data_IF_643714161796
#
_entry.id   IF_643714161796
#
_cell.length_a   1.000
_cell.length_b   1.000
_cell.length_c   1.000
_cell.angle_alpha   90.00
_cell.angle_beta   90.00
_cell.angle_gamma   90.00
#
_symmetry.space_group_name_H-M   'P 1'
#
loop_
_entity.id
_entity.type
_entity.pdbx_description
1 polymer ?
#
# COMPACT_ATOMS: atom_id res chain seq x y z
N UNK A 1 -44.60 23.91 -60.82
CA UNK A 1 -43.86 22.76 -61.20
C UNK A 1 -43.62 22.64 -59.80
N UNK A 2 -43.76 21.23 -59.06
CA UNK A 2 -43.42 20.62 -57.96
C UNK A 2 -42.00 19.77 -58.07
N UNK A 3 -41.18 20.22 -57.00
CA UNK A 3 -40.07 19.92 -56.32
C UNK A 3 -39.80 19.48 -55.01
N UNK A 4 -39.61 17.97 -54.76
CA UNK A 4 -40.23 17.41 -53.66
C UNK A 4 -38.27 17.22 -52.80
N UNK A 5 -38.72 17.19 -51.71
CA UNK A 5 -38.25 17.36 -50.53
C UNK A 5 -37.01 16.18 -50.51
N UNK A 6 -35.64 16.20 -50.12
CA UNK A 6 -34.99 15.55 -49.22
C UNK A 6 -33.94 16.08 -48.58
N UNK A 7 -34.60 15.82 -47.03
CA UNK A 7 -34.29 16.12 -45.52
C UNK A 7 -33.29 15.16 -45.41
N UNK A 8 -31.76 15.83 -45.57
CA UNK A 8 -30.53 14.70 -45.04
C UNK A 8 -30.30 14.69 -43.93
N UNK A 9 -31.03 14.28 -42.84
CA UNK A 9 -31.09 14.03 -41.34
C UNK A 9 -29.35 13.71 -41.01
N UNK A 10 -28.58 14.16 -41.06
CA UNK A 10 -26.92 13.97 -40.56
C UNK A 10 -27.49 13.23 -39.35
N UNK A 11 -27.51 12.19 -38.77
CA UNK A 11 -27.59 11.27 -37.43
C UNK A 11 -25.86 11.71 -37.25
N UNK A 12 -25.63 12.69 -36.39
CA UNK A 12 -24.18 13.33 -35.54
C UNK A 12 -24.68 12.00 -34.23
N UNK A 13 -23.73 11.25 -34.48
CA UNK A 13 -23.39 9.77 -33.84
C UNK A 13 -22.42 10.71 -32.43
N UNK A 14 -22.80 11.50 -31.58
CA UNK A 14 -22.17 11.75 -30.24
C UNK A 14 -21.96 10.51 -29.82
N UNK A 15 -20.59 10.08 -29.96
CA UNK A 15 -19.73 9.00 -29.53
C UNK A 15 -19.50 9.77 -28.07
N UNK A 16 -20.06 9.39 -26.89
CA UNK A 16 -19.76 9.81 -25.82
C UNK A 16 -18.61 9.34 -25.10
N UNK A 17 -16.83 9.66 -25.77
CA UNK A 17 -15.85 9.25 -25.45
C UNK A 17 -16.20 10.15 -23.66
N UNK A 18 -16.60 8.95 -22.56
CA UNK A 18 -15.90 8.97 -21.59
C UNK A 18 -14.83 9.60 -21.01
N UNK A 19 -14.71 10.92 -20.95
CA UNK A 19 -13.46 11.28 -20.72
C UNK A 19 -13.02 10.49 -19.53
N UNK A 20 -11.95 9.39 -19.36
CA UNK A 20 -11.78 8.72 -17.89
C UNK A 20 -10.61 9.93 -17.52
N UNK A 21 -11.07 10.85 -16.39
CA UNK A 21 -10.13 11.42 -16.04
C UNK A 21 -9.29 10.05 -15.12
N UNK A 22 -8.00 10.22 -15.06
CA UNK A 22 -7.08 9.63 -14.31
C UNK A 22 -6.88 10.41 -13.20
N UNK A 23 -6.40 10.40 -12.43
CA UNK A 23 -5.85 11.18 -11.42
C UNK A 23 -4.91 12.15 -11.83
N UNK A 24 -4.23 12.14 -12.91
CA UNK A 24 -3.27 12.52 -13.53
C UNK A 24 -3.72 12.51 -14.90
N UNK A 25 -2.74 13.45 -15.79
CA UNK A 25 -3.03 14.39 -17.18
C UNK A 25 -2.52 12.89 -17.91
N UNK A 26 -3.29 12.13 -18.34
CA UNK A 26 -2.85 11.11 -19.41
C UNK A 26 -2.06 11.30 -20.60
N UNK A 27 -1.77 12.30 -20.79
CA UNK A 27 -1.37 13.24 -22.09
C UNK A 27 0.31 13.10 -21.37
N UNK A 28 0.36 13.04 -20.64
CA UNK A 28 1.98 13.19 -19.65
C UNK A 28 2.83 11.60 -19.17
N UNK A 29 1.82 10.47 -19.32
CA UNK A 29 2.16 9.29 -18.73
C UNK A 29 3.28 9.18 -19.95
N UNK A 30 4.18 8.39 -18.76
CA UNK A 30 5.63 7.98 -19.01
C UNK A 30 6.12 6.39 -18.80
N UNK A 31 5.47 6.20 -18.06
CA UNK A 31 5.32 5.14 -17.26
C UNK A 31 4.78 3.52 -17.61
N UNK A 32 4.80 2.87 -17.51
CA UNK A 32 3.81 1.49 -18.01
C UNK A 32 2.43 1.25 -17.49
N UNK A 33 2.66 1.67 -15.80
CA UNK A 33 1.48 1.84 -15.35
C UNK A 33 0.54 2.68 -15.84
N UNK A 34 1.34 4.06 -15.86
CA UNK A 34 0.36 5.16 -16.66
C UNK A 34 -0.27 5.30 -17.15
N UNK A 35 0.71 4.15 -18.42
CA UNK A 35 0.00 4.14 -19.95
C UNK A 35 -1.48 3.48 -19.91
N UNK A 36 -0.94 2.03 -18.65
CA UNK A 36 -1.80 1.47 -18.73
C UNK A 36 -3.23 1.59 -18.17
N UNK A 37 -3.27 2.52 -17.07
CA UNK A 37 -4.46 3.10 -16.39
C UNK A 37 -4.87 4.26 -17.76
N UNK A 38 -4.21 4.80 -18.54
CA UNK A 38 -4.70 5.78 -19.53
C UNK A 38 -4.93 5.22 -20.78
N UNK A 39 -5.17 3.98 -20.67
CA UNK A 39 -5.37 3.05 -22.25
C UNK A 39 -6.99 2.34 -21.92
N UNK A 40 -6.98 2.44 -20.08
CA UNK A 40 -8.32 1.22 -19.78
C UNK A 40 -8.92 2.11 -18.89
N UNK A 41 -10.39 2.78 -19.57
CA UNK A 41 -11.48 3.45 -18.93
C UNK A 41 -11.65 2.74 -17.19
N UNK A 42 -12.06 1.59 -17.29
CA UNK A 42 -12.00 0.94 -15.89
C UNK A 42 -10.70 1.21 -15.24
N UNK A 43 -9.73 1.22 -15.29
CA UNK A 43 -8.37 1.47 -14.79
C UNK A 43 -8.25 3.09 -14.54
N UNK A 44 -8.57 3.98 -15.12
CA UNK A 44 -8.67 4.73 -15.09
C UNK A 44 -9.55 5.49 -13.84
N UNK A 45 -10.83 5.18 -13.66
CA UNK A 45 -11.88 4.99 -12.89
C UNK A 45 -11.27 4.61 -11.14
N UNK A 46 -10.57 3.30 -11.43
CA UNK A 46 -10.18 2.27 -10.35
C UNK A 46 -8.58 3.67 -9.63
N UNK A 47 -8.07 4.20 -10.65
CA UNK A 47 -6.87 5.17 -10.29
C UNK A 47 -7.54 6.48 -9.02
N UNK A 48 -8.45 7.00 -10.23
CA UNK A 48 -9.76 7.98 -9.32
C UNK A 48 -9.92 7.45 -7.89
N UNK A 49 -10.68 6.22 -7.89
CA UNK A 49 -11.04 6.03 -6.40
C UNK A 49 -10.01 5.58 -5.62
N UNK A 50 -8.86 5.41 -6.20
CA UNK A 50 -7.26 4.88 -5.33
C UNK A 50 -7.03 6.18 -4.55
N UNK A 51 -6.75 7.76 -5.45
CA UNK A 51 -6.95 8.46 -5.46
C UNK A 51 -8.07 9.47 -3.77
N UNK A 52 -9.46 9.26 -3.91
CA UNK A 52 -9.83 9.76 -2.57
C UNK A 52 -9.61 8.55 -1.88
N UNK A 53 -9.55 7.42 -1.90
CA UNK A 53 -9.37 6.46 -0.85
C UNK A 53 -8.02 6.99 -0.06
N UNK A 54 -6.96 7.34 -0.50
CA UNK A 54 -5.81 7.66 0.20
C UNK A 54 -6.12 9.05 0.80
N UNK A 55 -6.89 10.04 0.54
CA UNK A 55 -7.02 11.68 0.81
C UNK A 55 -7.93 11.20 2.06
N UNK A 56 -9.42 10.80 1.63
CA UNK A 56 -10.13 10.14 3.20
C UNK A 56 -9.35 9.40 3.95
N UNK A 57 -8.18 8.31 3.88
CA UNK A 57 -7.29 7.81 4.67
C UNK A 57 -6.53 8.93 5.79
N UNK A 58 -6.20 9.27 4.56
CA UNK A 58 -5.10 10.92 4.94
C UNK A 58 -5.60 11.64 6.50
N UNK A 59 -7.14 12.26 5.86
CA UNK A 59 -7.61 13.42 7.01
C UNK A 59 -7.67 12.22 8.11
N UNK A 60 -8.69 11.23 8.36
CA UNK A 60 -8.39 10.32 9.51
C UNK A 60 -7.91 10.45 10.49
N UNK A 61 -6.45 10.19 9.93
CA UNK A 61 -5.83 9.82 10.64
C UNK A 61 -4.86 10.74 11.27
N UNK A 62 -4.47 10.71 13.00
CA UNK A 62 -3.70 11.74 13.71
C UNK A 62 -2.44 11.62 12.94
N UNK A 63 -1.46 10.44 12.74
CA UNK A 63 -0.26 10.11 12.10
C UNK A 63 -0.51 9.87 10.48
N UNK A 64 0.01 11.13 10.02
CA UNK A 64 -0.08 11.84 8.48
C UNK A 64 1.42 11.23 7.80
N UNK A 65 2.07 10.92 8.55
CA UNK A 65 3.61 10.54 7.87
C UNK A 65 3.24 8.43 8.15
N UNK A 66 2.63 7.75 8.77
CA UNK A 66 2.26 6.52 8.21
C UNK A 66 1.26 6.27 7.14
N UNK A 67 0.18 7.04 6.92
CA UNK A 67 -0.15 6.70 5.32
C UNK A 67 0.62 7.31 4.00
N UNK A 68 1.55 8.15 4.54
CA UNK A 68 2.45 8.84 3.33
C UNK A 68 3.52 7.69 3.22
N UNK A 69 3.82 7.21 4.35
CA UNK A 69 4.94 6.11 4.13
C UNK A 69 4.26 4.66 3.20
N UNK A 70 3.06 4.36 4.09
CA UNK A 70 2.07 3.89 3.56
C UNK A 70 2.85 3.51 2.24
N UNK A 71 1.86 4.05 1.18
CA UNK A 71 1.40 4.62 0.16
C UNK A 71 2.60 4.82 -0.92
N UNK A 72 4.05 5.31 -0.52
CA UNK A 72 4.97 5.66 -1.34
C UNK A 72 5.83 3.93 -1.18
N UNK A 73 5.88 2.99 0.00
CA UNK A 73 5.83 1.85 -0.12
C UNK A 73 5.42 0.83 -0.54
N UNK A 74 4.12 0.80 -1.00
CA UNK A 74 2.95 0.12 -1.71
C UNK A 74 3.41 0.67 -3.48
N UNK A 75 3.66 2.09 -3.69
CA UNK A 75 3.80 2.37 -4.80
C UNK A 75 5.05 1.77 -5.45
N UNK A 76 6.10 1.50 -4.53
CA UNK A 76 7.46 0.93 -5.16
C UNK A 76 7.68 -0.53 -5.04
N UNK A 77 6.62 -1.09 -4.41
CA UNK A 77 6.38 -2.65 -3.98
C UNK A 77 6.29 -3.40 -5.54
N UNK A 78 7.18 -4.76 -5.00
CA UNK A 78 7.38 -5.60 -5.96
C UNK A 78 5.78 -6.24 -7.12
N UNK A 79 5.28 -6.27 -5.87
CA UNK A 79 3.73 -6.78 -6.06
C UNK A 79 3.06 -5.88 -7.14
N UNK A 80 3.27 -4.61 -6.90
CA UNK A 80 2.73 -3.29 -7.77
C UNK A 80 3.61 -3.15 -9.18
N UNK A 81 4.99 -3.18 -9.18
CA UNK A 81 6.04 -2.81 -10.24
C UNK A 81 6.10 -4.10 -10.89
N UNK A 82 5.60 -4.86 -10.45
CA UNK A 82 5.90 -6.03 -11.67
C UNK A 82 4.41 -6.50 -12.30
N UNK A 83 3.68 -5.66 -12.05
CA UNK A 83 2.50 -5.62 -13.18
C UNK A 83 2.30 -5.69 -14.61
N UNK A 84 2.46 -6.39 -15.09
CA UNK A 84 2.31 -6.21 -16.66
C UNK A 84 1.09 -6.32 -17.78
N UNK A 85 0.41 -6.23 -16.75
CA UNK A 85 -0.91 -6.10 -18.17
C UNK A 85 -2.30 -5.49 -16.45
N UNK A 86 -3.54 -4.94 -16.80
CA UNK A 86 -4.62 -4.45 -16.82
C UNK A 86 -4.95 -5.54 -15.47
N UNK A 87 -5.01 -6.59 -15.79
CA UNK A 87 -5.57 -7.88 -14.83
C UNK A 87 -4.89 -7.39 -13.43
N UNK A 88 -3.62 -7.48 -13.30
CA UNK A 88 -2.86 -7.34 -12.31
C UNK A 88 -2.91 -5.75 -11.85
N UNK A 89 -2.78 -4.68 -12.45
CA UNK A 89 -2.79 -3.40 -11.26
C UNK A 89 -4.28 -3.62 -11.01
N UNK A 90 -5.18 -4.10 -11.77
CA UNK A 90 -6.68 -3.84 -10.90
C UNK A 90 -6.66 -4.16 -9.54
N UNK A 91 -6.16 -5.73 -9.40
CA UNK A 91 -5.97 -6.55 -8.12
C UNK A 91 -5.42 -6.01 -7.05
N UNK A 92 -4.11 -5.25 -7.38
CA UNK A 92 -3.12 -3.99 -6.73
C UNK A 92 -3.92 -2.93 -6.09
N UNK A 93 -4.69 -2.26 -7.43
CA UNK A 93 -5.55 -0.84 -6.97
C UNK A 93 -6.61 -1.53 -6.19
N UNK A 94 -7.21 -2.32 -6.49
CA UNK A 94 -8.46 -2.81 -5.33
C UNK A 94 -8.33 -3.29 -4.04
N UNK A 95 -7.16 -4.31 -3.91
CA UNK A 95 -6.82 -4.21 -2.67
C UNK A 95 -6.01 -3.10 -1.44
N UNK A 96 -5.54 -2.30 -2.65
CA UNK A 96 -4.79 -1.00 -1.80
C UNK A 96 -6.30 -0.27 -1.77
N UNK A 97 -6.88 -0.01 -2.17
CA UNK A 97 -8.30 0.93 -1.89
C UNK A 97 -9.20 0.30 -0.65
N UNK A 98 -9.25 -0.72 -0.55
CA UNK A 98 -10.05 -1.93 0.27
C UNK A 98 -8.75 -1.53 1.77
N UNK A 99 -7.35 -1.57 1.93
CA UNK A 99 -7.42 -0.76 3.27
C UNK A 99 -6.71 0.40 3.35
N UNK A 100 -6.93 1.32 2.71
CA UNK A 100 -7.10 2.63 3.26
C UNK A 100 -8.53 3.15 3.32
N UNK A 101 -9.71 2.74 2.61
CA UNK A 101 -11.04 2.44 3.33
C UNK A 101 -11.43 1.80 4.77
N UNK A 102 -10.55 1.13 4.62
CA UNK A 102 -10.60 0.26 6.36
C UNK A 102 -9.91 1.00 7.14
N UNK A 103 -9.42 2.13 6.96
CA UNK A 103 -8.27 3.03 7.90
C UNK A 103 -9.17 3.66 8.48
N UNK A 104 -9.00 3.60 10.18
CA UNK A 104 -9.74 3.47 11.03
C UNK A 104 -9.55 5.32 11.60
N UNK A 105 -10.29 5.79 12.07
CA UNK A 105 -10.72 7.21 12.72
C UNK A 105 -9.32 7.30 13.85
N UNK A 106 -9.03 8.29 14.25
CA UNK A 106 -7.80 8.97 15.63
C UNK A 106 -8.65 8.84 16.60
N UNK A 107 -10.12 8.76 16.68
CA UNK A 107 -10.49 8.24 18.19
C UNK A 107 -10.57 6.49 17.95
N UNK A 108 -10.58 6.09 17.05
CA UNK A 108 -10.33 4.22 17.60
C UNK A 108 -8.79 4.09 17.61
N UNK A 109 -8.85 3.02 18.54
CA UNK A 109 -7.73 2.28 19.79
C UNK A 109 -6.46 2.08 18.84
N UNK A 110 -6.89 1.29 17.42
CA UNK A 110 -6.08 1.03 16.53
C UNK A 110 -5.34 2.10 15.80
N UNK A 111 -6.06 3.54 15.46
CA UNK A 111 -5.28 4.14 14.96
C UNK A 111 -3.77 4.84 15.94
N UNK A 112 -3.92 4.88 17.38
CA UNK A 112 -2.79 4.73 17.97
C UNK A 112 -1.45 3.91 17.03
N UNK A 113 -1.77 3.26 16.38
CA UNK A 113 -0.45 2.11 16.11
C UNK A 113 -0.43 2.54 14.36
N UNK A 114 -1.03 3.80 14.11
CA UNK A 114 -0.66 3.88 12.50
C UNK A 114 0.64 4.88 12.82
N UNK A 115 1.59 4.69 11.69
CA UNK A 115 3.19 5.50 11.74
C UNK A 115 3.48 4.42 10.85
N UNK A 116 4.92 5.15 10.81
CA UNK A 116 5.97 4.86 10.55
C UNK A 116 7.34 3.53 11.41
N UNK A 117 8.01 2.82 11.31
CA UNK A 117 8.88 2.25 12.21
C UNK A 117 10.18 1.90 11.77
N UNK A 118 11.27 1.84 12.22
CA UNK A 118 12.31 1.26 11.82
C UNK A 118 12.81 0.72 13.06
N UNK A 119 13.94 -0.48 12.73
CA UNK A 119 14.52 -1.81 14.11
C UNK A 119 15.63 -0.62 14.58
N UNK A 120 15.88 -0.91 15.65
CA UNK A 120 16.98 -0.33 16.49
C UNK A 120 17.57 -1.73 16.88
N UNK A 121 19.38 -1.65 16.52
CA UNK A 121 19.65 -2.64 17.23
C UNK A 121 20.91 -1.63 17.96
N UNK A 122 21.12 -2.08 19.59
CA UNK A 122 22.07 -1.72 20.09
C UNK A 122 21.88 -0.29 20.38
N UNK A 123 20.20 0.42 20.56
CA UNK A 123 20.20 1.67 20.87
C UNK A 123 20.20 2.65 19.40
N UNK A 124 20.86 1.94 17.68
CA UNK A 124 21.07 2.76 16.96
C UNK A 124 19.99 2.23 16.11
N UNK A 125 19.73 3.31 15.02
CA UNK A 125 18.90 2.77 14.14
C UNK A 125 19.81 1.33 13.20
N UNK A 126 19.20 0.34 13.32
CA UNK A 126 19.40 -0.53 12.25
C UNK A 126 20.41 -0.77 11.23
N UNK A 127 21.78 -1.12 10.77
CA UNK A 127 22.27 -0.69 9.63
C UNK A 127 21.82 -1.95 8.15
N UNK A 128 21.39 -2.85 8.87
CA UNK A 128 20.10 -3.68 7.97
C UNK A 128 19.34 -3.32 7.21
N UNK A 129 18.96 -2.48 8.14
CA UNK A 129 17.60 -1.82 7.84
C UNK A 129 16.04 -2.52 7.76
N UNK A 130 15.65 -2.90 9.00
CA UNK A 130 14.16 -2.86 8.48
C UNK A 130 13.05 -1.57 8.87
N UNK A 131 12.60 -1.81 8.19
CA UNK A 131 11.46 -0.51 8.82
C UNK A 131 9.92 -1.35 8.15
N UNK A 132 8.98 -0.67 8.75
CA UNK A 132 7.60 -1.11 8.75
C UNK A 132 6.70 0.04 8.74
N UNK A 133 5.42 -0.20 7.57
CA UNK A 133 4.70 1.08 8.13
C UNK A 133 2.85 -0.12 8.51
N UNK A 134 2.73 0.89 9.90
CA UNK A 134 1.28 0.38 10.14
C UNK A 134 0.27 1.07 10.17
N UNK A 135 -0.91 0.52 9.67
CA UNK A 135 -1.98 1.27 9.35
C UNK A 135 -3.33 0.49 10.28
N UNK A 136 -3.72 1.34 11.43
CA UNK A 136 -4.73 1.11 12.03
C UNK A 136 -6.15 0.96 11.79
N UNK A 137 -7.10 -0.15 11.78
CA UNK A 137 -7.96 -0.30 11.07
C UNK A 137 -9.10 -0.45 11.39
N UNK A 138 -10.24 -0.61 11.28
CA UNK A 138 -11.62 -0.98 11.73
C UNK A 138 -11.48 -2.02 12.62
N UNK A 139 -12.44 -2.17 13.43
CA UNK A 139 -12.30 -3.37 14.36
C UNK A 139 -11.33 -4.01 15.09
N UNK A 140 -10.26 -2.46 15.48
CA UNK A 140 -9.10 -2.83 16.03
C UNK A 140 -7.92 -3.76 15.32
N UNK A 141 -8.31 -3.94 14.28
CA UNK A 141 -6.81 -4.52 13.58
C UNK A 141 -6.28 -3.78 13.04
N UNK A 142 -4.90 -4.25 12.73
CA UNK A 142 -3.98 -3.81 12.05
C UNK A 142 -3.53 -4.03 10.53
N UNK A 143 -3.21 -3.33 9.83
CA UNK A 143 -2.65 -3.99 8.57
C UNK A 143 -1.18 -3.51 8.44
N UNK A 144 0.02 -4.13 8.55
CA UNK A 144 1.60 -4.16 8.30
C UNK A 144 2.09 -4.39 6.82
N UNK A 145 2.81 -3.39 6.36
CA UNK A 145 3.36 -3.80 5.42
C UNK A 145 5.04 -3.22 5.78
N UNK A 146 5.91 -3.34 5.58
CA UNK A 146 7.54 -3.82 5.63
C UNK A 146 8.51 -4.42 4.72
N UNK A 147 9.81 -3.75 4.78
CA UNK A 147 11.11 -4.11 4.15
C UNK A 147 12.00 -4.18 4.99
N UNK A 148 12.80 -5.72 5.15
CA UNK A 148 14.30 -5.66 5.98
C UNK A 148 15.27 -5.90 4.85
N UNK A 149 16.16 -5.36 4.91
CA UNK A 149 17.27 -5.56 3.31
C UNK A 149 18.47 -6.36 4.49
N UNK A 150 19.51 -7.03 4.06
CA UNK A 150 20.83 -7.44 4.91
C UNK A 150 22.12 -7.78 3.74
N UNK A 151 22.85 -6.98 4.30
CA UNK A 151 23.97 -6.66 3.55
C UNK A 151 25.37 -8.13 3.96
N UNK A 152 25.12 -9.10 3.23
CA UNK A 152 26.13 -10.26 3.28
C UNK A 152 27.29 -9.91 3.58
N UNK A 153 28.63 -10.46 4.28
CA UNK A 153 29.69 -10.23 4.15
C UNK A 153 30.66 -10.05 2.71
N UNK A 154 29.33 -10.37 1.38
CA UNK A 154 30.28 -10.25 0.32
C UNK A 154 28.73 -9.00 -0.33
N UNK A 155 28.19 -8.21 -0.10
CA UNK A 155 27.76 -7.15 -0.57
C UNK A 155 27.98 -6.58 -1.34
N UNK A 156 29.61 -6.12 -1.75
CA UNK A 156 30.36 -5.39 -2.37
C UNK A 156 29.98 -6.67 -4.21
N UNK A 157 29.94 -7.67 -3.65
CA UNK A 157 29.58 -7.91 -4.85
C UNK A 157 28.07 -8.79 -5.23
N UNK A 158 27.25 -7.94 -4.91
CA UNK A 158 25.97 -8.30 -4.70
C UNK A 158 25.48 -9.26 -3.67
N UNK A 159 25.40 -9.62 -2.89
CA UNK A 159 25.18 -10.31 -1.27
C UNK A 159 24.03 -9.69 -1.01
N UNK A 160 23.09 -9.16 -1.51
CA UNK A 160 21.69 -8.40 -0.56
C UNK A 160 20.79 -9.36 -0.46
N UNK A 161 20.45 -9.64 0.72
CA UNK A 161 19.12 -10.38 0.70
C UNK A 161 17.89 -9.43 1.12
N UNK A 162 17.03 -9.42 0.60
CA UNK A 162 15.74 -9.19 1.00
C UNK A 162 14.13 -9.26 1.40
N UNK A 163 13.48 -8.94 2.23
CA UNK A 163 12.32 -9.49 2.10
C UNK A 163 11.36 -8.56 3.04
N UNK A 164 9.99 -8.98 2.74
CA UNK A 164 8.90 -8.28 3.05
C UNK A 164 8.27 -8.85 3.68
N UNK A 165 7.33 -7.84 4.40
CA UNK A 165 6.46 -8.28 5.61
C UNK A 165 5.00 -7.66 5.24
N UNK A 166 4.13 -8.44 4.99
CA UNK A 166 3.05 -7.72 4.29
C UNK A 166 1.51 -8.33 4.80
N UNK A 167 0.55 -7.73 5.33
CA UNK A 167 -1.24 -8.68 5.52
C UNK A 167 -1.75 -7.72 7.03
N UNK A 168 -2.59 -8.47 7.38
CA UNK A 168 -3.83 -8.23 8.62
C UNK A 168 -2.89 -8.77 9.85
N UNK A 169 -3.45 -8.27 10.94
CA UNK A 169 -3.41 -9.13 12.31
C UNK A 169 -4.80 -9.03 12.63
N UNK A 170 -4.72 -9.96 13.51
CA UNK A 170 -6.19 -10.09 14.53
C UNK A 170 -6.19 -9.41 15.15
N UNK A 171 -7.54 -8.77 15.75
CA UNK A 171 -7.86 -7.46 16.74
C UNK A 171 -6.56 -7.74 17.38
N UNK A 172 -5.98 -6.25 17.76
CA UNK A 172 -4.91 -6.20 19.16
C UNK A 172 -5.91 -6.52 20.41
N UNK A 173 -5.37 -7.39 20.87
CA UNK A 173 -5.93 -7.71 22.34
C UNK A 173 -5.68 -6.51 23.55
N UNK A 174 -6.17 -6.80 24.51
CA UNK A 174 -6.27 -5.48 25.64
C UNK A 174 -4.72 -5.70 26.29
N UNK A 175 -3.66 -6.97 26.20
CA UNK A 175 -2.92 -6.67 26.36
C UNK A 175 -1.50 -5.91 25.49
N UNK A 176 -1.94 -5.42 24.62
CA UNK A 176 -1.85 -4.74 23.28
C UNK A 176 -0.88 -5.51 22.31
N UNK A 177 -0.67 -6.81 22.49
CA UNK A 177 -0.46 -7.59 21.45
C UNK A 177 -1.17 -7.98 20.48
N UNK A 178 -0.22 -7.60 18.94
CA UNK A 178 -1.19 -8.15 17.68
C UNK A 178 -0.66 -9.15 16.82
N UNK A 179 -1.41 -10.22 17.07
CA UNK A 179 -0.86 -11.54 16.38
C UNK A 179 -1.37 -11.40 14.81
N UNK A 180 0.12 -11.47 14.11
CA UNK A 180 0.06 -11.63 12.76
C UNK A 180 0.33 -13.07 12.27
N UNK A 181 -0.61 -12.84 11.59
CA UNK A 181 -0.59 -14.91 10.55
C UNK A 181 -1.43 -14.40 8.96
N UNK A 182 0.17 -14.19 8.08
CA UNK A 182 -0.25 -14.40 6.75
C UNK A 182 1.15 -14.57 6.24
N UNK A 183 0.75 -15.47 4.99
CA UNK A 183 1.04 -15.76 3.72
C UNK A 183 2.73 -16.79 4.20
N UNK A 184 2.29 -17.38 5.49
CA UNK A 184 3.33 -18.29 5.81
C UNK A 184 4.05 -17.78 6.98
N UNK A 185 4.01 -16.14 7.40
CA UNK A 185 4.69 -15.56 8.38
C UNK A 185 3.63 -15.63 9.52
N UNK A 186 4.18 -15.67 10.75
CA UNK A 186 3.33 -15.56 11.85
C UNK A 186 4.22 -14.63 12.54
N UNK A 187 3.59 -13.69 13.52
CA UNK A 187 4.73 -12.83 14.62
C UNK A 187 3.77 -12.41 15.36
N UNK A 188 4.29 -12.15 16.36
CA UNK A 188 3.55 -11.09 18.09
C UNK A 188 4.19 -9.33 17.62
N UNK A 189 3.50 -8.64 17.92
CA UNK A 189 4.30 -7.94 17.77
C UNK A 189 3.55 -7.10 19.12
N UNK A 190 4.19 -7.00 20.08
CA UNK A 190 3.92 -5.86 21.76
C UNK A 190 4.01 -4.65 20.95
N UNK A 191 2.74 -4.13 21.41
CA UNK A 191 2.97 -2.65 20.65
C UNK A 191 2.96 -1.13 22.29
N UNK A 192 3.60 -0.81 21.99
CA UNK A 192 3.68 0.14 22.99
C UNK A 192 3.87 1.81 22.48
N UNK A 193 3.80 2.54 22.48
CA UNK A 193 3.28 3.89 22.32
C UNK A 193 4.42 4.07 20.96
N UNK A 194 5.43 4.13 21.08
CA UNK A 194 6.67 4.42 20.26
C UNK A 194 7.43 3.24 19.54
N UNK A 195 6.77 2.44 20.94
CA UNK A 195 8.06 1.30 20.10
C UNK A 195 7.24 -0.02 20.15
N UNK A 196 7.78 -0.84 19.21
CA UNK A 196 6.46 -1.93 18.88
C UNK A 196 8.25 -3.20 19.35
N UNK A 197 7.68 -4.27 19.90
CA UNK A 197 8.44 -5.46 19.39
C UNK A 197 8.46 -6.61 19.20
N UNK A 198 8.81 -7.14 17.69
CA UNK A 198 8.54 -8.04 17.13
C UNK A 198 9.17 -9.31 17.24
N UNK A 199 8.31 -9.91 17.78
CA UNK A 199 8.92 -11.78 17.38
C UNK A 199 8.41 -12.64 16.81
N UNK A 200 8.92 -13.41 15.52
CA UNK A 200 8.72 -13.82 14.50
C UNK A 200 8.39 -15.58 15.64
N UNK A 201 7.32 -16.51 14.52
CA UNK A 201 7.23 -17.70 15.11
C UNK A 201 7.46 -18.43 14.02
N UNK A 202 7.65 -17.83 12.69
CA UNK A 202 7.70 -18.53 11.54
C UNK A 202 8.43 -17.46 10.84
N UNK A 203 9.20 -17.62 10.17
CA UNK A 203 10.47 -16.75 9.68
C UNK A 203 10.07 -16.01 8.50
N UNK A 204 9.66 -14.60 8.86
CA UNK A 204 9.01 -13.36 8.25
C UNK A 204 10.02 -12.89 7.33
N UNK A 205 9.58 -12.74 6.06
CA UNK A 205 10.62 -11.85 4.97
C UNK A 205 11.41 -12.69 4.16
N UNK A 206 11.28 -14.16 4.37
CA UNK A 206 12.32 -14.75 3.62
C UNK A 206 14.10 -14.52 3.11
N UNK A 207 14.63 -15.32 2.26
CA UNK A 207 16.23 -15.36 1.92
C UNK A 207 16.76 -14.78 3.07
N UNK A 208 16.96 -15.29 4.33
CA UNK A 208 18.25 -15.15 5.29
C UNK A 208 17.98 -13.40 6.09
N UNK A 209 16.70 -12.65 6.03
CA UNK A 209 15.80 -11.31 6.91
C UNK A 209 15.03 -12.11 7.57
N UNK A 210 15.37 -10.81 8.65
CA UNK A 210 14.02 -11.12 9.51
C UNK A 210 13.38 -10.37 10.14
N UNK A 211 12.89 -9.85 10.78
CA UNK A 211 12.05 -8.42 10.94
C UNK A 211 11.70 -8.63 12.88
N UNK A 212 11.84 -9.84 13.50
CA UNK A 212 12.56 -9.47 15.07
C UNK A 212 13.26 -8.37 15.27
N UNK A 213 13.05 -7.71 16.15
CA UNK A 213 13.83 -6.92 17.05
C UNK A 213 12.51 -5.78 17.48
N UNK A 214 13.51 -4.78 18.40
CA UNK A 214 12.82 -4.00 18.64
C UNK A 214 12.48 -2.64 17.48
N UNK A 215 11.57 -1.71 16.88
CA UNK A 215 11.00 -1.02 16.00
C UNK A 215 10.87 0.30 17.10
N UNK A 216 10.85 1.61 16.36
CA UNK A 216 10.73 2.76 17.04
C UNK A 216 10.17 3.68 15.81
N UNK A 217 8.56 4.41 16.31
CA UNK A 217 7.94 5.58 15.40
C UNK A 217 9.43 6.56 14.87
N UNK A 218 9.64 6.61 13.60
CA UNK A 218 9.94 8.10 13.29
C UNK A 218 9.25 9.35 12.82
#
# INVERSE_FOLDING_TARGET
MKMKMRAFAALACIVSLTASVASFDCAKAKSKTEKLICSDGAMSALDEALAVAYRSAYSRVGNKLGIKQSQRDWLSSYRLTSCDDVACLKKEFTERIEILNGVSASTDLASKWTGSFVRYWKGKEDQDTASMSILGLRSGRLFISGRALWYGPNAKNGQINDGEILGYSKPVGADGIAVFDADGCSAKLALHDNVIEVKEESGCGGLNVSFNGQYRRR
#
